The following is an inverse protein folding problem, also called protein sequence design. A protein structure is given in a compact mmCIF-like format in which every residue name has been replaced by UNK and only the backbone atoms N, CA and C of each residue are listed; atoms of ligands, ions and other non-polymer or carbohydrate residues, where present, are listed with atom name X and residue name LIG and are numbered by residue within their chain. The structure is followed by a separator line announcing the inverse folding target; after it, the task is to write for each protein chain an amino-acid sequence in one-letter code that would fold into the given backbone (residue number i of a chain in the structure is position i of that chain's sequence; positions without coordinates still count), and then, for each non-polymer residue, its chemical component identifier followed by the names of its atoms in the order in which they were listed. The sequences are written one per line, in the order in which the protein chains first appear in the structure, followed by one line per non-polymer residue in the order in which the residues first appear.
data_IF_495673422125
#
_entry.id   IF_495673422125
#
_cell.length_a   1.000
_cell.length_b   1.000
_cell.length_c   1.000
_cell.angle_alpha   90.00
_cell.angle_beta   90.00
_cell.angle_gamma   90.00
#
_symmetry.space_group_name_H-M   'P 1'
#
loop_
_entity.id
_entity.type
_entity.pdbx_description
1 polymer ?
#
# COMPACT_ATOMS: atom_id res chain seq x y z
N UNK A 1 25.76 9.13 4.97
CA UNK A 1 24.60 7.85 5.43
C UNK A 1 23.33 8.34 5.66
N UNK A 2 22.17 7.91 4.62
CA UNK A 2 21.08 8.24 4.62
C UNK A 2 19.80 7.53 5.08
N UNK A 3 20.09 6.97 5.83
CA UNK A 3 19.90 5.74 6.61
C UNK A 3 19.68 6.22 8.15
N UNK A 4 19.00 6.48 9.34
CA UNK A 4 18.46 6.64 10.49
C UNK A 4 18.19 4.73 11.01
N UNK A 5 18.55 4.91 11.96
CA UNK A 5 18.14 4.08 12.95
C UNK A 5 17.23 4.49 14.13
N UNK A 6 16.21 4.52 14.47
CA UNK A 6 15.23 4.73 15.58
C UNK A 6 15.21 4.09 16.76
N UNK A 7 15.63 2.85 16.62
CA UNK A 7 15.26 1.65 18.02
C UNK A 7 13.92 1.67 17.87
N UNK A 8 13.57 0.95 18.88
CA UNK A 8 11.93 1.25 19.14
C UNK A 8 11.57 2.16 19.34
N UNK A 9 11.06 3.38 18.49
CA UNK A 9 10.84 4.57 19.03
C UNK A 9 9.88 5.44 17.84
N UNK A 10 8.39 4.51 17.13
CA UNK A 10 7.52 4.58 16.36
C UNK A 10 7.07 6.13 16.44
N UNK A 11 6.58 6.86 17.47
CA UNK A 11 6.24 7.97 17.30
C UNK A 11 7.60 9.13 16.81
N UNK A 12 9.12 9.04 17.48
CA UNK A 12 10.12 9.60 17.28
C UNK A 12 10.22 9.25 15.86
N UNK A 13 10.27 8.02 14.86
CA UNK A 13 10.36 8.02 13.63
C UNK A 13 9.27 8.82 12.40
N UNK A 14 8.29 9.16 13.56
CA UNK A 14 7.18 9.97 12.36
C UNK A 14 7.44 11.29 12.96
N UNK A 15 7.46 11.72 14.16
CA UNK A 15 8.17 13.27 13.87
C UNK A 15 9.05 13.30 13.39
N UNK A 16 9.71 12.78 13.17
CA UNK A 16 11.16 13.28 13.09
C UNK A 16 11.34 13.11 11.17
N UNK A 17 10.65 12.62 10.61
CA UNK A 17 10.45 12.65 9.48
C UNK A 17 9.28 13.70 8.71
N UNK A 18 8.88 13.98 9.89
CA UNK A 18 7.41 15.21 9.78
C UNK A 18 8.85 16.58 9.46
N UNK A 19 9.46 16.57 10.75
CA UNK A 19 10.55 17.27 10.49
C UNK A 19 11.28 17.58 9.40
N UNK A 20 11.94 16.36 8.96
CA UNK A 20 12.47 16.04 7.21
C UNK A 20 11.92 16.77 6.27
N UNK A 21 10.56 16.61 6.36
CA UNK A 21 9.76 16.79 5.06
C UNK A 21 9.65 18.29 4.95
N UNK A 22 9.80 18.91 6.46
CA UNK A 22 9.50 20.44 6.72
C UNK A 22 10.72 20.72 5.67
N UNK A 23 11.68 20.69 5.77
CA UNK A 23 13.29 20.90 5.20
C UNK A 23 13.34 20.68 3.87
N UNK A 24 12.08 19.97 3.00
CA UNK A 24 12.28 19.25 1.43
C UNK A 24 12.69 18.03 1.44
N UNK A 25 13.28 17.39 2.08
CA UNK A 25 14.05 16.03 2.67
C UNK A 25 12.64 15.00 2.18
N UNK A 26 12.73 13.70 1.01
CA UNK A 26 11.60 12.95 1.17
C UNK A 26 11.98 11.83 1.92
N UNK A 27 11.34 11.67 3.08
CA UNK A 27 11.37 10.67 3.89
C UNK A 27 11.26 9.50 3.70
N UNK A 28 11.46 8.38 3.71
CA UNK A 28 11.11 6.94 3.62
C UNK A 28 10.98 6.05 5.23
N UNK A 29 9.78 6.37 5.63
CA UNK A 29 9.54 5.52 7.37
C UNK A 29 9.30 3.74 6.71
N UNK A 30 10.04 2.75 7.23
CA UNK A 30 10.12 1.46 6.89
C UNK A 30 9.44 1.07 8.61
N UNK A 31 8.25 0.82 8.96
CA UNK A 31 7.83 0.04 9.99
C UNK A 31 6.84 -0.95 9.74
N UNK A 32 6.57 -1.95 10.91
CA UNK A 32 5.60 -2.75 10.32
C UNK A 32 4.02 -2.28 10.71
N UNK A 33 3.38 -2.76 10.13
CA UNK A 33 1.73 -2.01 10.65
C UNK A 33 0.96 -2.32 12.01
N UNK A 34 1.07 -3.07 12.38
CA UNK A 34 1.24 -3.34 14.15
C UNK A 34 2.07 -2.21 14.95
N UNK A 35 2.98 -2.19 14.56
CA UNK A 35 3.64 -0.87 15.50
C UNK A 35 3.37 0.34 15.33
N UNK A 36 3.01 0.76 13.57
CA UNK A 36 3.06 2.26 13.32
C UNK A 36 1.55 2.96 14.29
N UNK A 37 0.91 1.43 14.80
CA UNK A 37 -0.41 2.18 15.65
C UNK A 37 0.01 2.95 16.69
N UNK A 38 1.16 2.74 17.27
CA UNK A 38 1.45 3.91 18.65
C UNK A 38 1.61 5.43 17.94
N UNK A 39 2.10 5.30 16.68
CA UNK A 39 2.12 6.40 15.99
C UNK A 39 1.22 7.42 15.64
N UNK A 40 0.23 6.55 15.76
CA UNK A 40 -1.11 7.38 15.29
C UNK A 40 -1.88 8.62 15.42
N UNK A 41 -1.10 9.25 16.97
CA UNK A 41 -1.45 10.66 16.57
C UNK A 41 -0.35 11.43 15.85
N UNK A 42 0.92 10.87 15.73
CA UNK A 42 1.65 11.68 14.61
C UNK A 42 1.35 11.65 13.73
N UNK A 43 0.67 10.42 13.39
CA UNK A 43 0.13 10.42 11.59
C UNK A 43 -0.65 11.08 11.79
N UNK A 44 -1.59 11.76 12.05
CA UNK A 44 -2.80 12.67 12.17
C UNK A 44 -2.19 14.40 11.81
N UNK A 45 -1.52 14.65 13.65
CA UNK A 45 -1.08 15.85 13.79
C UNK A 45 0.16 16.11 12.94
N UNK A 46 1.67 15.83 12.62
CA UNK A 46 2.66 15.78 12.27
C UNK A 46 2.72 16.00 10.90
N UNK A 47 1.82 14.81 10.00
CA UNK A 47 1.53 14.67 9.04
C UNK A 47 1.02 14.61 8.54
N UNK A 48 -0.40 14.26 8.49
CA UNK A 48 -1.63 14.01 7.92
C UNK A 48 -2.04 15.46 7.30
N UNK A 49 -2.56 16.55 8.38
CA UNK A 49 -2.86 17.37 9.01
C UNK A 49 -2.18 18.85 7.49
N UNK A 50 -0.91 18.43 7.94
CA UNK A 50 0.12 19.34 7.21
C UNK A 50 0.31 19.29 5.65
N UNK A 51 -0.38 17.86 5.75
CA UNK A 51 0.68 17.31 4.06
C UNK A 51 1.48 16.96 3.68
N UNK A 52 2.44 16.59 4.78
CA UNK A 52 3.80 16.43 4.27
C UNK A 52 4.00 15.17 3.44
N UNK A 53 5.19 15.47 2.61
CA UNK A 53 5.55 14.36 1.56
C UNK A 53 6.54 13.43 2.51
N UNK A 54 5.83 12.08 2.99
CA UNK A 54 5.90 11.36 4.06
C UNK A 54 6.13 9.74 2.92
N UNK A 55 6.90 9.45 3.10
CA UNK A 55 6.15 7.49 3.01
C UNK A 55 6.67 6.83 3.54
N UNK A 56 5.26 6.22 4.12
CA UNK A 56 5.55 5.09 4.79
C UNK A 56 5.38 3.78 4.38
N UNK A 57 6.87 2.72 4.12
CA UNK A 57 6.03 1.47 3.72
C UNK A 57 5.80 0.70 5.43
N UNK A 58 4.98 0.10 5.02
CA UNK A 58 4.39 -0.58 5.99
C UNK A 58 4.52 -2.69 5.74
N UNK A 59 6.00 -2.67 6.80
CA UNK A 59 5.93 -4.57 6.53
C UNK A 59 4.86 -4.56 7.22
N UNK A 60 4.56 -6.20 7.01
CA UNK A 60 3.77 -7.19 7.84
C UNK A 60 2.32 -6.80 7.66
N UNK A 61 1.55 -5.99 6.83
CA UNK A 61 0.57 -5.59 6.57
C UNK A 61 -0.28 -6.87 6.53
N UNK A 62 -1.37 -6.94 7.30
CA UNK A 62 -2.38 -7.92 7.14
C UNK A 62 -2.13 -9.03 8.06
N UNK A 63 -2.69 -10.42 7.88
CA UNK A 63 -1.94 -11.15 8.20
C UNK A 63 -1.05 -12.12 8.72
N UNK A 64 -0.07 -12.13 9.96
CA UNK A 64 1.00 -12.67 9.39
C UNK A 64 1.40 -13.77 10.28
N UNK A 65 0.37 -14.75 10.34
CA UNK A 65 0.82 -16.10 10.77
C UNK A 65 2.00 -16.55 11.84
N UNK A 66 3.11 -16.40 11.78
CA UNK A 66 3.76 -17.40 12.50
C UNK A 66 3.95 -16.28 13.29
N UNK A 67 3.99 -14.81 13.05
CA UNK A 67 4.89 -14.07 14.34
C UNK A 67 3.62 -13.50 15.40
N UNK A 68 2.24 -14.46 15.03
CA UNK A 68 1.71 -13.95 16.50
C UNK A 68 0.37 -13.18 16.58
N UNK A 69 0.03 -13.44 17.66
CA UNK A 69 -1.05 -12.71 17.54
C UNK A 69 -1.13 -10.61 17.76
N UNK A 70 0.36 -10.73 18.23
CA UNK A 70 0.42 -9.34 18.74
C UNK A 70 1.02 -8.46 17.36
N UNK A 71 0.93 -9.28 16.46
CA UNK A 71 2.23 -8.69 14.97
C UNK A 71 1.26 -8.60 13.82
N UNK A 72 -0.33 -9.04 14.30
CA UNK A 72 -0.95 -8.78 12.94
C UNK A 72 -1.66 -7.37 12.75
N UNK A 73 -1.06 -7.10 11.36
CA UNK A 73 -1.44 -5.80 10.47
C UNK A 73 -2.99 -5.45 9.97
N UNK A 74 -3.68 -5.17 10.73
CA UNK A 74 -5.03 -5.00 10.26
C UNK A 74 -5.79 -4.32 10.41
N UNK A 75 -5.39 -3.04 11.17
CA UNK A 75 -5.79 -1.99 11.42
C UNK A 75 -5.53 -0.47 10.32
N UNK A 76 -4.27 -1.15 10.07
CA UNK A 76 -3.78 0.18 9.21
C UNK A 76 -4.53 0.73 8.12
N UNK A 77 -5.25 -0.11 7.14
CA UNK A 77 -6.26 0.34 6.44
C UNK A 77 -6.99 1.51 6.56
N UNK A 78 -8.27 0.92 8.19
CA UNK A 78 -8.79 1.19 8.53
C UNK A 78 -8.75 3.07 9.23
N UNK A 79 -7.36 2.97 9.69
CA UNK A 79 -7.26 4.45 10.48
C UNK A 79 -6.57 5.07 9.18
N UNK A 80 -5.40 4.78 8.49
CA UNK A 80 -4.95 5.54 7.24
C UNK A 80 -6.05 6.22 6.33
N UNK A 81 -7.26 5.25 6.19
CA UNK A 81 -8.28 6.22 5.45
C UNK A 81 -8.85 7.55 6.57
N UNK A 82 -9.05 7.49 7.45
CA UNK A 82 -9.24 8.31 8.48
C UNK A 82 -8.68 9.57 8.26
N UNK A 83 -7.43 9.26 8.54
CA UNK A 83 -5.92 10.44 8.67
C UNK A 83 -6.10 11.40 7.25
N UNK A 84 -6.49 12.57 7.08
CA UNK A 84 -6.43 13.63 5.97
C UNK A 84 -5.11 13.41 4.91
N UNK A 85 -5.74 13.97 4.17
CA UNK A 85 -4.64 13.71 2.86
C UNK A 85 -3.74 12.17 2.26
N UNK A 86 -3.78 11.04 3.19
CA UNK A 86 -3.10 10.36 3.13
C UNK A 86 -3.50 9.32 1.86
N UNK A 87 -2.96 9.03 0.92
CA UNK A 87 -2.27 7.89 -0.14
C UNK A 87 -2.42 6.81 0.35
N UNK A 88 -3.23 5.55 0.36
CA UNK A 88 -3.13 4.17 0.76
C UNK A 88 -3.35 3.66 -0.47
N UNK A 89 -1.86 2.30 -0.38
CA UNK A 89 -1.69 1.76 -1.83
C UNK A 89 -1.07 0.06 -1.28
N UNK A 90 -1.45 -1.12 -2.04
CA UNK A 90 -0.91 -2.16 -1.99
C UNK A 90 -0.64 -2.67 -3.48
N UNK A 91 0.32 -3.31 -3.78
CA UNK A 91 0.98 -4.58 -4.99
C UNK A 91 1.09 -5.19 -4.89
N UNK A 92 0.04 -5.91 -6.28
CA UNK A 92 0.22 -6.98 -6.08
C UNK A 92 1.27 -7.70 -6.30
N UNK A 93 2.75 -7.63 -6.80
CA UNK A 93 3.72 -8.11 -7.19
C UNK A 93 4.82 -7.19 -6.86
N UNK A 94 6.39 -8.15 -7.22
CA UNK A 94 7.34 -6.62 -6.64
C UNK A 94 7.61 -5.89 -7.85
N UNK A 95 7.38 -5.98 -9.08
CA UNK A 95 7.24 -5.50 -10.23
C UNK A 95 6.26 -4.31 -9.81
N UNK A 96 4.95 -4.43 -9.53
CA UNK A 96 4.35 -3.22 -9.20
C UNK A 96 4.73 -2.30 -7.67
N UNK A 97 5.14 -3.31 -6.60
CA UNK A 97 5.97 -2.42 -5.68
C UNK A 97 6.93 -1.48 -5.98
N UNK A 98 8.00 -1.83 -7.09
CA UNK A 98 8.86 -0.82 -7.53
C UNK A 98 8.30 0.94 -8.22
N UNK A 99 6.95 0.24 -8.66
CA UNK A 99 6.59 1.34 -9.40
C UNK A 99 5.33 1.65 -8.24
N UNK A 100 4.89 1.52 -7.22
CA UNK A 100 4.54 2.19 -6.19
C UNK A 100 5.21 3.35 -5.21
N UNK A 101 6.67 2.52 -4.92
CA UNK A 101 7.60 3.51 -4.40
C UNK A 101 7.95 4.54 -4.98
N UNK A 102 8.12 4.29 -6.55
CA UNK A 102 8.39 5.96 -7.38
C UNK A 102 6.95 6.75 -7.22
N UNK A 103 5.69 6.29 -6.96
CA UNK A 103 4.50 6.96 -6.81
C UNK A 103 4.61 7.49 -5.60
N UNK A 104 4.78 7.07 -4.52
CA UNK A 104 4.91 8.00 -2.82
C UNK A 104 5.75 8.28 -3.22
N UNK A 105 7.27 8.04 -3.85
CA UNK A 105 8.57 9.30 -3.69
C UNK A 105 7.95 10.71 -4.55
N UNK A 106 7.46 10.52 -5.58
CA UNK A 106 7.21 11.59 -6.19
C UNK A 106 5.70 12.18 -6.20
N UNK A 107 5.14 11.38 -5.13
CA UNK A 107 3.84 12.46 -4.52
C UNK A 107 4.20 13.99 -3.52
N UNK A 108 3.53 14.43 -3.89
CA UNK A 108 3.44 15.93 -2.73
C UNK A 108 2.84 15.67 -1.59
N UNK A 109 2.54 14.46 -0.74
CA UNK A 109 1.46 14.37 0.30
C UNK A 109 1.67 13.03 0.69
N UNK A 110 1.04 12.32 2.06
CA UNK A 110 1.78 11.41 3.21
C UNK A 110 0.85 10.50 1.98
N UNK A 111 1.88 9.29 1.86
CA UNK A 111 1.77 8.41 1.30
C UNK A 111 2.40 7.00 1.84
N UNK A 112 1.46 5.90 2.40
CA UNK A 112 1.45 4.98 2.87
C UNK A 112 1.56 3.22 1.95
N UNK A 113 2.43 2.61 2.10
CA UNK A 113 3.03 1.43 0.81
C UNK A 113 2.84 0.08 1.72
N UNK A 114 1.75 -0.40 1.47
CA UNK A 114 1.69 -2.15 2.14
C UNK A 114 2.18 -3.33 1.79
N UNK A 115 3.19 -3.79 2.13
CA UNK A 115 3.44 -5.10 2.10
C UNK A 115 3.08 -6.04 2.80
N UNK A 116 2.88 -7.25 2.87
CA UNK A 116 2.36 -8.35 3.48
C UNK A 116 3.94 -9.23 3.77
N UNK A 117 3.65 -10.26 5.06
CA UNK A 117 4.92 -11.03 5.53
C UNK A 117 4.75 -12.42 4.31
N UNK A 118 5.93 -12.36 3.92
CA UNK A 118 5.81 -13.84 2.75
C UNK A 118 7.26 -13.30 1.80
N UNK A 119 6.97 -14.30 0.62
CA UNK A 119 7.97 -14.21 -0.17
C UNK A 119 6.34 -13.59 -1.72
N UNK A 120 7.50 -12.94 -2.42
CA UNK A 120 6.59 -12.41 -3.50
C UNK A 120 6.42 -13.28 -4.36
N UNK A 121 5.57 -13.00 -5.25
CA UNK A 121 4.58 -13.90 -6.19
C UNK A 121 6.07 -14.35 -7.82
N UNK A 122 7.35 -13.92 -7.25
CA UNK A 122 8.34 -13.74 -8.05
C UNK A 122 8.22 -13.52 -9.98
N UNK A 123 7.76 -12.16 -9.32
CA UNK A 123 7.58 -11.03 -11.02
C UNK A 123 8.61 -10.61 -11.21
N UNK A 124 9.79 -10.16 -12.53
CA UNK A 124 10.62 -9.86 -12.73
C UNK A 124 10.28 -8.43 -12.63
N UNK A 125 11.86 -7.89 -11.88
CA UNK A 125 12.22 -6.87 -11.57
C UNK A 125 12.36 -5.58 -12.73
N UNK A 126 11.72 -4.55 -12.90
CA UNK A 126 12.34 -3.68 -13.74
C UNK A 126 13.64 -3.28 -13.28
N UNK A 127 14.67 -3.15 -14.35
CA UNK A 127 15.60 -2.68 -14.63
C UNK A 127 15.96 -1.19 -14.52
N UNK A 128 15.11 -0.76 -15.50
CA UNK A 128 15.25 0.99 -15.50
C UNK A 128 13.82 1.16 -16.19
N UNK A 129 13.28 2.19 -15.92
CA UNK A 129 12.21 2.95 -16.52
C UNK A 129 11.00 2.37 -15.58
N UNK A 130 11.48 2.90 -14.52
CA UNK A 130 10.20 2.85 -13.35
C UNK A 130 9.16 4.57 -13.74
N UNK A 131 8.08 3.91 -14.03
CA UNK A 131 7.21 4.97 -13.86
C UNK A 131 6.06 4.91 -12.66
N UNK A 132 5.94 6.40 -12.46
CA UNK A 132 4.68 6.40 -11.01
C UNK A 132 3.41 6.03 -11.71
N UNK A 133 2.81 5.04 -11.06
CA UNK A 133 1.22 4.83 -11.46
C UNK A 133 0.29 6.28 -10.92
N UNK A 134 -0.88 6.13 -12.00
CA UNK A 134 -1.87 7.45 -11.70
C UNK A 134 -2.70 7.14 -10.05
N UNK A 135 -2.06 7.51 -9.26
CA UNK A 135 -2.52 7.58 -8.27
C UNK A 135 -4.52 7.67 -8.17
N UNK A 136 -5.04 7.02 -7.39
CA UNK A 136 -6.75 6.58 -7.39
C UNK A 136 -7.07 5.84 -8.60
N UNK A 137 -5.94 5.28 -9.45
CA UNK A 137 -6.56 4.21 -10.77
C UNK A 137 -6.25 2.70 -10.20
N UNK A 138 -7.18 2.25 -10.53
CA UNK A 138 -7.14 0.16 -10.48
C UNK A 138 -7.00 0.13 -11.61
N UNK A 139 -6.98 -1.25 -12.23
CA UNK A 139 -6.36 -2.09 -13.33
C UNK A 139 -7.36 -3.02 -13.37
N UNK A 140 -7.51 -3.50 -14.92
CA UNK A 140 -8.31 -4.10 -15.28
C UNK A 140 -7.43 -4.94 -15.82
N UNK A 141 -7.41 -6.21 -15.17
CA UNK A 141 -6.75 -7.97 -15.45
C UNK A 141 -7.43 -8.51 -16.43
N UNK A 142 -8.55 -8.41 -16.27
CA UNK A 142 -9.66 -9.60 -17.17
C UNK A 142 -11.23 -8.85 -16.89
N UNK A 143 -11.90 -8.84 -18.23
CA UNK A 143 -13.14 -8.40 -18.19
C UNK A 143 -13.71 -9.92 -18.52
N UNK A 144 -15.29 -9.75 -17.60
CA UNK A 144 -16.21 -10.84 -18.19
C UNK A 144 -17.41 -10.21 -17.34
N UNK A 145 -18.32 -10.52 -17.53
CA UNK A 145 -19.86 -10.48 -17.21
C UNK A 145 -20.52 -11.12 -16.67
N UNK A 146 -20.23 -12.17 -15.90
CA UNK A 146 -20.91 -12.91 -14.57
C UNK A 146 -20.57 -12.26 -13.09
N UNK A 147 -19.46 -12.04 -12.70
CA UNK A 147 -19.12 -11.85 -11.63
C UNK A 147 -17.93 -10.79 -11.71
N UNK A 148 -18.01 -9.95 -10.11
CA UNK A 148 -16.62 -8.91 -10.33
C UNK A 148 -16.06 -9.51 -9.26
N UNK A 149 -14.41 -9.41 -9.57
CA UNK A 149 -13.79 -9.98 -8.40
C UNK A 149 -12.50 -9.13 -8.09
N UNK A 150 -12.70 -8.08 -7.25
CA UNK A 150 -11.54 -7.55 -6.50
C UNK A 150 -10.72 -7.45 -5.90
N UNK A 151 -9.40 -7.61 -5.76
CA UNK A 151 -8.34 -8.08 -5.05
C UNK A 151 -7.58 -7.11 -4.78
N UNK A 152 -7.10 -6.60 -3.99
CA UNK A 152 -5.90 -5.89 -2.82
C UNK A 152 -4.60 -6.30 -2.89
N UNK A 153 -3.89 -6.01 -3.44
CA UNK A 153 -2.68 -6.25 -2.77
C UNK A 153 -2.38 -7.70 -3.09
N UNK A 154 -1.66 -8.58 -2.33
CA UNK A 154 -0.98 -10.08 -2.34
C UNK A 154 -2.41 -10.80 -2.26
N UNK A 155 -3.30 -10.41 -2.66
CA UNK A 155 -5.23 -11.15 -2.82
C UNK A 155 -5.27 -11.21 -4.38
N UNK A 156 -4.76 -10.44 -5.08
CA UNK A 156 -4.80 -10.25 -6.37
C UNK A 156 -4.49 -11.54 -7.20
N UNK A 157 -3.64 -11.72 -7.43
CA UNK A 157 -2.85 -12.85 -7.49
C UNK A 157 -4.12 -14.21 -7.30
N UNK A 158 -4.28 -14.19 -5.55
CA UNK A 158 -5.65 -15.52 -5.54
C UNK A 158 -7.00 -15.33 -6.53
N UNK A 159 -7.16 -14.27 -6.99
CA UNK A 159 -8.35 -13.64 -7.57
C UNK A 159 -8.20 -13.90 -8.91
N UNK A 160 -7.19 -13.88 -9.31
CA UNK A 160 -7.07 -14.13 -10.50
C UNK A 160 -6.81 -15.51 -11.17
N UNK A 161 -6.34 -16.26 -10.08
CA UNK A 161 -6.78 -17.71 -10.33
C UNK A 161 -8.01 -18.52 -9.67
N UNK A 162 -8.37 -17.52 -9.40
CA UNK A 162 -10.19 -18.13 -8.93
C UNK A 162 -10.96 -17.77 -10.04
N UNK A 163 -10.60 -16.44 -10.78
CA UNK A 163 -11.27 -16.53 -12.04
C UNK A 163 -10.78 -17.52 -12.84
N UNK A 164 -9.72 -18.03 -13.13
CA UNK A 164 -9.53 -19.04 -14.25
C UNK A 164 -10.26 -20.27 -13.71
N UNK A 165 -10.22 -20.63 -12.49
CA UNK A 165 -11.01 -22.30 -12.04
C UNK A 165 -12.86 -21.67 -12.26
N UNK A 166 -13.13 -20.59 -12.30
CA UNK A 166 -14.79 -19.79 -12.56
C UNK A 166 -15.01 -20.24 -13.84
N UNK A 167 -14.16 -20.15 -15.02
CA UNK A 167 -14.32 -20.00 -16.16
C UNK A 167 -14.53 -21.16 -16.64
N UNK A 168 -13.91 -22.46 -16.51
CA UNK A 168 -14.13 -23.17 -16.54
C UNK A 168 -15.22 -24.32 -16.06
N UNK A 169 -16.30 -23.28 -15.19
CA UNK A 169 -17.03 -23.95 -14.56
C UNK A 169 -17.97 -22.89 -15.73
N UNK A 170 -17.85 -22.31 -16.74
CA UNK A 170 -18.71 -21.07 -17.28
C UNK A 170 -19.10 -19.81 -16.65
N UNK A 171 -18.39 -19.69 -15.93
CA UNK A 171 -18.78 -18.15 -15.26
C UNK A 171 -17.32 -17.33 -15.58
N UNK A 172 -17.65 -15.95 -16.63
CA UNK A 172 -16.86 -15.19 -16.89
C UNK A 172 -16.46 -13.77 -15.82
N UNK A 173 -15.45 -13.82 -15.41
CA UNK A 173 -15.08 -13.04 -14.30
C UNK A 173 -14.48 -11.61 -14.59
N UNK A 174 -15.48 -10.52 -14.23
CA UNK A 174 -14.29 -9.12 -14.43
C UNK A 174 -13.18 -9.95 -13.03
N UNK A 175 -11.65 -9.22 -13.39
CA UNK A 175 -11.04 -9.16 -12.46
C UNK A 175 -10.38 -7.62 -12.04
N UNK A 176 -10.16 -7.07 -10.98
CA UNK A 176 -9.37 -5.44 -10.70
C UNK A 176 -8.55 -6.12 -9.41
N UNK A 177 -7.17 -5.51 -10.14
CA UNK A 177 -6.30 -4.75 -8.93
C UNK A 177 -6.98 -3.42 -8.51
N UNK A 178 -7.52 -3.72 -6.99
CA UNK A 178 -7.39 -2.17 -6.69
C UNK A 178 -6.46 -1.05 -6.53
N UNK A 179 -5.88 -1.61 -6.77
CA UNK A 179 -4.20 -0.54 -6.32
C UNK A 179 -4.06 0.31 -4.82
N UNK A 180 -5.19 0.85 -4.71
CA UNK A 180 -5.53 2.03 -3.94
C UNK A 180 -6.83 1.87 -3.20
N UNK A 181 -6.61 1.99 -2.12
CA UNK A 181 -7.73 2.06 -0.86
C UNK A 181 -7.80 3.13 -0.72
N UNK A 182 -7.27 4.25 -0.65
CA UNK A 182 -7.23 5.82 -0.84
C UNK A 182 -6.27 6.20 -1.96
N UNK A 183 -7.40 7.30 -2.36
CA UNK A 183 -8.38 7.33 -3.12
C UNK A 183 -8.63 6.06 -3.70
N UNK A 184 -9.93 5.40 -3.38
CA UNK A 184 -10.46 4.82 -4.85
C UNK A 184 -11.35 4.90 -5.87
N UNK A 185 -11.05 4.19 -6.65
CA UNK A 185 -11.17 3.97 -8.12
C UNK A 185 -12.88 3.44 -8.22
N UNK A 186 -13.59 4.60 -8.11
CA UNK A 186 -14.93 4.09 -7.74
C UNK A 186 -15.78 4.50 -8.95
N UNK A 187 -15.05 5.48 -10.32
CA UNK A 187 -15.43 4.95 -11.52
C UNK A 187 -14.76 3.31 -12.36
N UNK A 188 -14.43 2.79 -12.24
CA UNK A 188 -13.70 1.56 -12.80
C UNK A 188 -14.44 0.53 -12.05
N UNK A 189 -14.72 0.93 -10.70
CA UNK A 189 -15.98 -0.52 -9.97
C UNK A 189 -16.75 -0.50 -10.44
N UNK A 190 -17.61 0.77 -10.26
CA UNK A 190 -19.14 0.87 -10.62
C UNK A 190 -19.36 0.60 -12.33
N UNK A 191 -18.68 0.87 -13.23
CA UNK A 191 -18.79 0.63 -14.85
C UNK A 191 -18.43 -1.03 -14.98
#
# INVERSE_FOLDING_TARGET
DQYVDVGIAEQHAVTLAGGMACEGIKPVVAIYSTFLQRAYDQLIHDIGIQNLPVTFVLDRAGIVGADGPTHQGQYDISYLRCVPNFTVMAPKDESELQQMLVTCINHNGPSALRIPRGSGEGAALMEEGWESLEIGKAEIIEEGDNLLIIGYGSMVCPAIKTAAILKESGVNSTVINARFVRPLDEETIHN
#
